data_IF_576903941762
#
_entry.id   IF_576903941762
#
_cell.length_a   1.000
_cell.length_b   1.000
_cell.length_c   1.000
_cell.angle_alpha   90.00
_cell.angle_beta   90.00
_cell.angle_gamma   90.00
#
_symmetry.space_group_name_H-M   'P 1'
#
loop_
_entity.id
_entity.type
_entity.pdbx_description
1 polymer ?
#
# COMPACT_ATOMS: atom_id res chain seq x y z
N UNK A 1 17.91 91.38 25.93
CA UNK A 1 17.30 89.46 26.42
C UNK A 1 16.75 88.80 25.38
N UNK A 2 17.17 87.63 24.86
CA UNK A 2 16.29 87.66 23.93
C UNK A 2 16.26 86.62 24.34
N UNK A 3 14.96 85.48 24.23
CA UNK A 3 14.67 84.52 24.54
C UNK A 3 14.52 83.80 23.17
N UNK A 4 15.45 82.44 23.28
CA UNK A 4 15.22 81.67 21.91
C UNK A 4 14.29 80.16 22.24
N UNK A 5 13.27 80.26 22.08
CA UNK A 5 12.34 79.01 21.59
C UNK A 5 13.25 77.86 21.03
N UNK A 6 13.45 76.89 22.08
CA UNK A 6 13.68 76.21 20.62
C UNK A 6 12.68 74.57 20.84
N UNK A 7 11.94 74.20 19.54
CA UNK A 7 11.00 73.18 19.76
C UNK A 7 11.90 72.27 19.54
N UNK A 8 11.39 71.60 20.12
CA UNK A 8 11.62 69.88 20.36
C UNK A 8 10.59 68.83 19.33
N UNK A 9 11.07 68.27 17.92
CA UNK A 9 10.57 67.71 17.69
C UNK A 9 10.26 66.22 18.20
N UNK A 10 9.31 65.70 18.54
CA UNK A 10 8.86 64.43 18.79
C UNK A 10 8.80 63.62 17.42
N UNK A 11 10.19 62.83 16.95
CA UNK A 11 9.65 61.56 15.98
C UNK A 11 9.15 60.88 16.33
N UNK A 12 7.89 60.25 16.11
CA UNK A 12 6.86 58.85 16.47
C UNK A 12 7.43 57.85 15.55
N UNK A 13 8.12 57.15 15.76
CA UNK A 13 8.82 56.12 15.02
C UNK A 13 7.80 54.48 14.99
N UNK A 14 7.12 54.63 14.28
CA UNK A 14 5.75 53.29 14.00
C UNK A 14 7.00 52.14 13.54
N UNK A 15 7.05 51.15 14.78
CA UNK A 15 7.13 50.48 14.56
C UNK A 15 6.53 49.41 14.10
N UNK A 16 6.34 48.67 12.98
CA UNK A 16 5.94 48.34 12.13
C UNK A 16 6.31 46.55 12.86
N UNK A 17 5.51 46.09 13.69
CA UNK A 17 6.10 44.31 14.24
C UNK A 17 5.42 43.78 13.23
N UNK A 18 6.63 43.55 12.42
CA UNK A 18 6.22 41.95 11.23
C UNK A 18 5.98 41.19 12.61
N UNK A 19 4.74 40.86 12.42
CA UNK A 19 4.22 39.72 13.18
C UNK A 19 4.52 38.35 12.22
N UNK A 20 6.07 37.44 12.70
CA UNK A 20 5.93 36.23 12.65
C UNK A 20 4.45 35.73 12.14
N UNK A 21 3.74 35.83 11.25
CA UNK A 21 3.20 34.15 10.93
C UNK A 21 3.17 33.20 11.10
N UNK A 22 3.18 32.06 12.43
CA UNK A 22 3.21 31.07 12.83
C UNK A 22 2.90 30.24 11.40
N UNK A 23 3.53 29.51 10.80
CA UNK A 23 3.25 28.83 9.84
C UNK A 23 2.84 27.75 9.80
N UNK A 24 1.65 27.94 8.98
CA UNK A 24 0.56 27.04 9.38
C UNK A 24 1.32 25.78 9.05
N UNK A 25 1.09 24.47 9.82
CA UNK A 25 0.84 23.27 9.77
C UNK A 25 0.25 22.49 9.20
N UNK A 26 0.63 21.18 8.74
CA UNK A 26 -0.49 19.94 8.34
C UNK A 26 0.18 18.73 9.19
N UNK A 27 -1.18 18.74 9.89
CA UNK A 27 -0.79 17.51 10.67
C UNK A 27 -1.62 16.45 10.33
N UNK A 28 -0.55 15.20 10.35
CA UNK A 28 -1.03 14.11 9.47
C UNK A 28 -1.04 12.78 10.04
N UNK A 29 -1.62 12.10 10.39
CA UNK A 29 -2.35 10.71 11.17
C UNK A 29 -1.25 9.56 10.48
N UNK A 30 -0.94 8.98 10.67
CA UNK A 30 0.30 8.03 9.94
C UNK A 30 -0.45 6.34 10.74
N UNK A 31 -1.22 5.55 10.29
CA UNK A 31 -1.34 4.37 11.20
C UNK A 31 -0.94 3.27 9.91
N UNK A 32 -0.52 2.21 10.96
CA UNK A 32 0.21 0.90 10.65
C UNK A 32 0.61 0.19 11.61
N UNK A 33 1.00 -0.65 11.13
CA UNK A 33 1.33 -1.96 12.59
C UNK A 33 2.72 -2.12 12.96
N UNK A 34 3.23 -1.36 14.27
CA UNK A 34 4.17 -1.22 14.65
C UNK A 34 4.53 -2.23 16.00
N UNK A 35 2.91 -2.93 16.13
CA UNK A 35 3.43 -4.21 16.67
C UNK A 35 2.86 -5.53 16.45
N UNK A 36 2.96 -7.04 17.20
CA UNK A 36 2.55 -7.28 16.40
C UNK A 36 3.14 -8.66 15.37
N UNK A 37 2.44 -9.69 14.44
CA UNK A 37 3.00 -10.49 13.90
C UNK A 37 2.98 -9.44 12.49
N UNK A 38 2.48 -8.76 12.31
CA UNK A 38 2.91 -7.78 11.19
C UNK A 38 3.93 -6.21 10.78
N UNK A 39 4.28 -6.46 12.12
CA UNK A 39 4.92 -5.17 12.23
C UNK A 39 6.24 -5.03 11.73
N UNK A 40 7.24 -6.59 11.92
CA UNK A 40 8.61 -6.07 11.22
C UNK A 40 8.44 -6.09 10.35
N UNK A 41 8.05 -7.25 9.67
CA UNK A 41 8.08 -7.66 8.08
C UNK A 41 7.54 -6.09 6.87
N UNK A 42 6.21 -5.15 7.68
CA UNK A 42 5.62 -4.51 7.05
C UNK A 42 5.22 -3.73 7.26
N UNK A 43 4.80 -3.24 8.84
CA UNK A 43 4.04 -1.74 8.96
C UNK A 43 5.04 -1.12 9.34
N UNK A 44 6.48 -1.28 10.19
CA UNK A 44 7.55 -0.79 10.77
C UNK A 44 7.77 -0.22 9.26
N UNK A 45 8.45 -1.16 8.11
CA UNK A 45 8.93 -0.53 7.08
C UNK A 45 8.24 0.68 6.02
N UNK A 46 6.87 0.73 6.70
CA UNK A 46 5.95 1.34 6.29
C UNK A 46 6.27 3.21 6.82
N UNK A 47 5.96 2.57 8.25
CA UNK A 47 6.07 3.89 8.77
C UNK A 47 7.61 3.97 8.62
N UNK A 48 8.49 3.85 8.49
CA UNK A 48 10.32 4.00 7.81
C UNK A 48 9.98 4.86 6.72
N UNK A 49 9.03 4.37 5.68
CA UNK A 49 8.83 4.92 4.50
C UNK A 49 8.92 6.38 4.39
N UNK A 50 7.39 6.43 5.24
CA UNK A 50 6.51 8.07 5.37
C UNK A 50 7.78 8.98 6.13
N UNK A 51 8.08 8.58 7.47
CA UNK A 51 9.48 9.16 8.01
C UNK A 51 9.97 9.93 6.98
N UNK A 52 10.77 9.38 6.10
CA UNK A 52 12.05 9.58 5.26
C UNK A 52 11.48 10.71 3.80
N UNK A 53 10.51 10.40 3.93
CA UNK A 53 9.51 10.70 2.40
C UNK A 53 8.88 12.02 3.03
N UNK A 54 8.19 12.45 4.53
CA UNK A 54 7.82 13.69 5.23
C UNK A 54 9.46 14.07 5.40
N UNK A 55 10.26 14.05 5.54
CA UNK A 55 11.59 15.01 6.25
C UNK A 55 12.05 15.46 4.86
N UNK A 56 11.90 14.62 3.76
CA UNK A 56 12.46 15.00 2.06
C UNK A 56 11.73 16.13 1.99
N UNK A 57 10.01 15.98 2.33
CA UNK A 57 9.49 16.88 1.58
C UNK A 57 9.01 18.53 2.56
N UNK A 58 9.63 18.40 3.44
CA UNK A 58 10.10 19.39 4.77
C UNK A 58 10.96 20.05 3.91
N UNK A 59 11.84 19.28 3.88
CA UNK A 59 13.33 19.93 3.23
C UNK A 59 13.41 20.45 2.06
N UNK A 60 12.03 20.36 1.03
CA UNK A 60 11.86 20.42 -0.33
C UNK A 60 12.90 19.65 -1.92
N UNK A 61 13.32 18.25 -1.04
CA UNK A 61 14.49 17.50 -1.38
C UNK A 61 13.80 16.30 -2.36
N UNK A 62 12.49 16.29 -2.74
CA UNK A 62 12.13 15.59 -3.95
C UNK A 62 12.13 16.20 -5.26
N UNK A 63 12.14 15.07 -5.81
CA UNK A 63 11.91 15.54 -7.70
C UNK A 63 10.93 16.41 -7.51
N UNK A 64 11.08 16.88 -8.75
CA UNK A 64 9.58 17.74 -9.62
C UNK A 64 8.37 16.40 -10.05
N UNK A 65 7.29 16.71 -10.16
CA UNK A 65 6.77 18.04 -9.29
C UNK A 65 6.56 17.77 -8.16
N UNK A 66 7.19 17.10 -7.31
CA UNK A 66 6.95 17.06 -5.86
C UNK A 66 8.38 17.91 -4.79
N UNK A 67 8.86 18.88 -5.25
CA UNK A 67 10.13 19.24 -4.84
C UNK A 67 9.28 20.37 -4.03
N UNK A 68 8.80 21.48 -3.73
CA UNK A 68 7.63 22.22 -3.12
C UNK A 68 7.75 21.80 -1.54
N UNK A 69 8.43 22.64 -0.60
CA UNK A 69 8.48 22.33 1.18
C UNK A 69 7.22 22.01 1.37
N UNK A 70 7.28 20.94 1.91
CA UNK A 70 6.26 20.35 2.99
C UNK A 70 4.87 20.37 1.90
N UNK A 71 3.92 20.56 2.56
CA UNK A 71 2.48 20.46 1.12
C UNK A 71 2.18 22.19 0.69
N UNK A 72 2.62 22.59 -0.12
CA UNK A 72 2.45 23.72 -0.49
C UNK A 72 3.07 24.72 0.43
N UNK A 73 4.08 24.44 0.80
CA UNK A 73 4.86 25.41 2.08
C UNK A 73 4.60 25.19 3.36
N UNK A 74 3.41 24.52 3.56
CA UNK A 74 2.85 24.06 5.57
C UNK A 74 4.12 23.22 5.80
N UNK A 75 4.59 22.77 6.93
CA UNK A 75 5.53 22.04 7.28
C UNK A 75 4.45 20.55 7.46
N UNK A 76 4.55 19.68 7.28
CA UNK A 76 3.82 18.39 7.82
C UNK A 76 4.39 17.52 9.10
N UNK A 77 3.84 16.99 9.80
CA UNK A 77 3.94 17.26 11.29
C UNK A 77 3.49 15.97 11.31
N UNK A 78 3.84 14.94 11.36
CA UNK A 78 3.07 13.12 11.29
C UNK A 78 3.33 13.04 13.11
N UNK A 79 1.37 12.09 13.12
CA UNK A 79 1.53 11.78 14.90
C UNK A 79 0.97 10.13 14.00
N UNK A 80 2.25 9.23 14.76
CA UNK A 80 2.45 7.95 14.34
C UNK A 80 0.94 7.26 15.38
N UNK A 81 0.35 6.16 14.51
CA UNK A 81 -0.38 5.39 15.86
C UNK A 81 -0.10 3.62 14.97
N UNK A 82 -0.45 3.14 16.20
CA UNK A 82 -0.06 1.36 15.93
C UNK A 82 -1.59 0.76 15.60
N UNK A 83 -1.73 0.02 13.98
CA UNK A 83 -2.80 -0.61 13.54
C UNK A 83 -3.25 -1.99 14.63
N UNK A 84 -1.99 -2.78 15.43
CA UNK A 84 -2.18 -3.62 16.05
C UNK A 84 -3.45 -3.87 17.19
N UNK A 85 -4.27 -4.54 17.49
CA UNK A 85 -5.34 -3.97 18.15
C UNK A 85 -7.03 -4.78 17.67
N UNK A 86 -7.01 -4.69 16.12
CA UNK A 86 -8.34 -5.06 15.66
C UNK A 86 -9.15 -4.00 15.60
N UNK A 87 -10.14 -4.18 14.56
CA UNK A 87 -11.57 -3.37 14.32
C UNK A 87 -11.97 -1.85 14.99
N UNK A 88 -12.50 -2.79 16.48
CA UNK A 88 -12.74 -1.58 17.39
C UNK A 88 -11.60 -0.77 18.28
N UNK A 89 -10.58 -1.18 18.25
CA UNK A 89 -9.56 -0.09 18.87
C UNK A 89 -9.43 0.95 17.43
N UNK A 90 -8.98 0.09 16.10
CA UNK A 90 -8.94 0.79 15.04
C UNK A 90 -10.15 1.94 14.91
N UNK A 91 -10.79 2.02 14.97
CA UNK A 91 -12.17 3.07 14.83
C UNK A 91 -12.29 4.02 16.24
N UNK A 92 -11.71 3.81 17.50
CA UNK A 92 -11.16 4.33 18.70
C UNK A 92 -10.35 5.36 18.36
N UNK A 93 -9.20 4.63 17.91
CA UNK A 93 -7.63 5.63 17.07
C UNK A 93 -8.17 6.48 16.14
N UNK A 94 -9.00 6.09 15.39
CA UNK A 94 -9.55 7.52 13.97
C UNK A 94 -10.25 8.30 14.80
N UNK A 95 -10.84 8.25 15.47
CA UNK A 95 -11.75 9.43 16.39
C UNK A 95 -10.60 9.97 17.22
N UNK A 96 -9.84 9.14 18.14
CA UNK A 96 -9.12 10.06 18.80
C UNK A 96 -8.13 11.04 17.65
N UNK A 97 -7.34 10.88 16.91
CA UNK A 97 -6.64 11.16 15.55
C UNK A 97 -7.30 12.60 15.37
N UNK A 98 -8.95 12.47 14.96
CA UNK A 98 -9.50 13.33 14.18
C UNK A 98 -10.07 14.45 15.60
N UNK A 99 -10.26 14.40 16.49
CA UNK A 99 -10.76 14.90 17.69
C UNK A 99 -10.13 15.32 18.95
N UNK A 100 -8.88 14.68 18.68
CA UNK A 100 -8.21 15.00 20.02
C UNK A 100 -6.94 15.55 19.58
N UNK A 101 -6.22 14.91 18.84
CA UNK A 101 -4.72 15.01 18.16
C UNK A 101 -5.24 16.54 17.08
N UNK A 102 -6.19 16.69 16.16
CA UNK A 102 -6.57 17.78 15.45
C UNK A 102 -6.24 17.30 14.28
N UNK A 103 -5.58 16.11 13.68
CA UNK A 103 -4.82 15.65 12.26
C UNK A 103 -5.75 16.27 11.01
N UNK A 104 -5.63 16.91 10.20
CA UNK A 104 -5.93 17.50 8.86
C UNK A 104 -6.30 16.33 7.80
N UNK A 105 -5.57 15.00 7.92
CA UNK A 105 -5.76 13.78 6.90
C UNK A 105 -5.27 12.56 7.92
N UNK A 106 -5.51 11.57 7.76
CA UNK A 106 -5.13 10.30 8.13
C UNK A 106 -4.90 9.46 6.79
N UNK A 107 -3.38 8.95 6.82
CA UNK A 107 -3.00 7.77 5.45
C UNK A 107 -2.81 6.67 6.27
N UNK A 108 -3.33 5.37 6.69
CA UNK A 108 -3.14 4.21 7.50
C UNK A 108 -3.85 3.29 6.45
N UNK A 109 -3.53 2.11 7.39
CA UNK A 109 -4.53 0.77 7.29
C UNK A 109 -3.87 0.17 6.40
N UNK A 110 -3.81 -1.20 6.83
CA UNK A 110 -3.37 -2.42 6.22
C UNK A 110 -4.50 -3.46 6.57
N UNK A 111 -4.80 -3.94 7.51
CA UNK A 111 -5.89 -4.92 7.67
C UNK A 111 -6.91 -5.01 6.99
N UNK A 112 -7.34 -5.91 6.69
CA UNK A 112 -8.72 -5.68 5.80
C UNK A 112 -10.17 -5.50 6.27
N UNK A 113 -10.00 -6.36 7.63
CA UNK A 113 -10.87 -5.89 8.49
C UNK A 113 -11.22 -4.48 9.03
N UNK A 114 -9.67 -3.97 9.44
CA UNK A 114 -9.85 -2.61 10.26
C UNK A 114 -10.52 -1.72 9.05
N UNK A 115 -9.51 -1.91 7.67
CA UNK A 115 -10.14 -0.84 6.74
C UNK A 115 -11.90 -0.97 6.52
N UNK A 116 -12.51 -1.89 6.49
CA UNK A 116 -13.83 -2.06 6.42
C UNK A 116 -14.28 -1.23 7.82
N UNK A 117 -14.14 -1.44 8.54
CA UNK A 117 -14.38 -0.65 10.06
C UNK A 117 -14.18 1.16 10.10
N UNK A 118 -13.01 1.34 9.84
CA UNK A 118 -13.10 2.05 9.60
C UNK A 118 -13.18 3.45 8.22
N UNK A 119 -13.30 2.90 7.41
CA UNK A 119 -13.89 3.14 6.32
C UNK A 119 -15.47 4.60 6.35
N UNK A 120 -16.44 4.19 6.40
CA UNK A 120 -17.67 4.05 7.05
C UNK A 120 -17.40 5.31 8.56
N UNK A 121 -16.61 5.41 8.86
CA UNK A 121 -16.40 5.92 9.84
C UNK A 121 -15.82 7.28 9.96
N UNK A 122 -14.88 7.40 8.69
CA UNK A 122 -14.40 8.55 8.18
C UNK A 122 -15.20 9.42 7.64
N UNK A 123 -16.01 8.55 6.76
CA UNK A 123 -17.14 9.09 5.91
C UNK A 123 -18.43 9.87 7.37
N UNK A 124 -18.80 9.30 7.91
CA UNK A 124 -19.39 9.81 8.80
C UNK A 124 -19.06 11.05 10.02
N UNK A 125 -17.75 10.93 9.88
CA UNK A 125 -16.89 12.26 10.51
C UNK A 125 -16.84 13.17 8.98
N UNK A 126 -16.95 12.97 8.08
CA UNK A 126 -16.47 13.73 7.31
C UNK A 126 -15.02 14.07 7.28
N UNK A 127 -14.06 13.20 7.17
CA UNK A 127 -12.73 12.97 7.55
C UNK A 127 -11.81 12.44 6.10
N UNK A 128 -11.06 13.38 5.78
CA UNK A 128 -10.39 12.78 4.61
C UNK A 128 -9.49 11.76 4.87
N UNK A 129 -9.64 10.41 4.43
CA UNK A 129 -8.30 9.27 4.85
C UNK A 129 -7.97 8.50 3.39
N UNK A 130 -6.74 8.06 3.45
CA UNK A 130 -6.41 7.44 2.47
C UNK A 130 -5.85 6.06 2.93
N UNK A 131 -6.74 5.04 2.55
CA UNK A 131 -5.95 3.56 2.97
C UNK A 131 -4.85 3.38 1.81
N UNK A 132 -3.59 3.15 2.53
CA UNK A 132 -2.15 2.95 1.38
C UNK A 132 -2.58 1.44 1.24
N UNK A 133 -2.89 0.58 1.88
CA UNK A 133 -3.35 -0.99 1.55
C UNK A 133 -4.31 -1.50 1.53
N UNK A 134 -4.63 -2.45 2.11
CA UNK A 134 -5.70 -3.15 2.52
C UNK A 134 -6.33 -3.86 1.33
N UNK A 135 -6.29 -4.79 1.10
CA UNK A 135 -6.27 -6.08 -0.39
C UNK A 135 -7.89 -6.04 -0.66
N UNK A 136 -9.08 -6.26 0.36
CA UNK A 136 -10.36 -6.31 0.13
C UNK A 136 -10.68 -5.56 -1.61
N UNK A 137 -11.75 -5.65 -1.59
CA UNK A 137 -12.37 -4.84 -3.44
C UNK A 137 -13.55 -4.47 -2.24
N UNK A 138 -14.28 -4.93 -1.50
CA UNK A 138 -15.39 -4.57 -0.67
C UNK A 138 -15.62 -3.25 -0.09
N UNK A 139 -14.21 -2.26 0.13
CA UNK A 139 -14.22 -1.26 0.44
C UNK A 139 -15.19 -0.26 -0.75
N UNK A 140 -14.93 -0.47 -2.20
CA UNK A 140 -15.52 0.25 -2.72
C UNK A 140 -16.11 -0.16 -3.70
N UNK A 141 -16.32 -1.55 -3.76
CA UNK A 141 -17.38 -2.47 -4.49
C UNK A 141 -18.70 -2.40 -3.37
N UNK A 142 -18.63 -2.32 -2.07
CA UNK A 142 -20.05 -2.28 -1.74
C UNK A 142 -20.12 -1.08 -0.69
N UNK A 143 -18.96 -0.34 -0.69
CA UNK A 143 -19.33 1.14 -0.11
C UNK A 143 -19.14 2.25 -1.23
N UNK A 144 -20.21 3.10 -0.37
CA UNK A 144 -19.51 4.44 -1.63
C UNK A 144 -19.40 5.72 -0.32
N UNK A 145 -18.15 6.60 -0.76
CA UNK A 145 -17.60 7.35 0.10
C UNK A 145 -17.55 9.16 -0.32
N UNK A 146 -16.99 9.77 0.16
CA UNK A 146 -16.76 10.97 -0.21
C UNK A 146 -15.43 11.56 0.05
N UNK A 147 -14.97 11.01 1.29
CA UNK A 147 -13.92 11.54 1.97
C UNK A 147 -13.11 10.38 1.96
N UNK A 148 -12.95 9.12 1.70
CA UNK A 148 -12.22 7.69 2.10
C UNK A 148 -11.72 7.13 0.24
N UNK A 149 -10.30 7.22 0.29
CA UNK A 149 -9.52 6.93 -0.58
C UNK A 149 -8.59 5.90 -0.53
N UNK A 150 -8.44 4.90 -1.48
CA UNK A 150 -7.23 3.44 -1.53
C UNK A 150 -6.21 4.23 -2.67
N UNK A 151 -5.60 4.13 -2.26
CA UNK A 151 -4.21 4.56 -3.64
C UNK A 151 -3.89 3.33 -3.89
N UNK A 152 -3.50 2.18 -3.62
CA UNK A 152 -3.16 0.82 -3.44
C UNK A 152 -4.25 -0.20 -4.52
N UNK A 153 -3.33 -1.20 -5.23
CA UNK A 153 -4.48 -1.86 -5.94
C UNK A 153 -5.21 -2.84 -4.73
N UNK A 154 -6.25 -3.17 -5.06
CA UNK A 154 -7.04 -4.78 -4.24
C UNK A 154 -6.83 -6.12 -4.38
N UNK A 155 -7.23 -6.96 -3.92
CA UNK A 155 -7.09 -8.52 -4.12
C UNK A 155 -7.34 -8.64 -5.85
N UNK A 156 -8.22 -8.45 -6.35
CA UNK A 156 -8.34 -9.08 -7.97
C UNK A 156 -7.47 -9.04 -9.04
N UNK A 157 -6.26 -7.54 -8.89
CA UNK A 157 -5.31 -7.20 -9.86
C UNK A 157 -4.18 -8.22 -9.16
N UNK A 158 -3.78 -8.61 -8.13
CA UNK A 158 -2.97 -9.72 -7.46
C UNK A 158 -3.07 -11.08 -8.00
N UNK A 159 -4.58 -11.61 -7.97
CA UNK A 159 -5.27 -12.81 -8.28
C UNK A 159 -4.91 -12.98 -9.87
N UNK A 160 -5.77 -12.38 -10.54
CA UNK A 160 -5.53 -12.16 -11.69
C UNK A 160 -3.87 -12.05 -12.52
N UNK A 161 -2.97 -11.87 -12.09
CA UNK A 161 -1.95 -10.65 -12.29
C UNK A 161 -0.93 -12.41 -12.07
N UNK A 162 -1.44 -13.23 -11.04
CA UNK A 162 -0.64 -14.77 -10.78
C UNK A 162 -1.37 -15.62 -11.74
N UNK A 163 -2.50 -15.37 -12.13
CA UNK A 163 -3.37 -16.80 -12.77
C UNK A 163 -3.14 -16.30 -14.47
N UNK A 164 -3.04 -15.33 -14.81
CA UNK A 164 -2.33 -14.85 -16.12
C UNK A 164 -0.83 -15.03 -16.07
N UNK A 165 0.26 -15.05 -15.22
CA UNK A 165 1.53 -15.59 -15.04
C UNK A 165 1.59 -16.78 -15.04
N UNK A 166 0.87 -17.57 -14.46
CA UNK A 166 0.63 -19.10 -14.63
C UNK A 166 0.46 -19.70 -15.80
N UNK A 167 -0.52 -19.13 -16.61
CA UNK A 167 -0.59 -19.67 -18.29
C UNK A 167 0.12 -19.04 -19.01
N UNK A 168 0.81 -17.62 -19.25
CA UNK A 168 1.68 -16.96 -19.78
C UNK A 168 2.83 -17.98 -19.90
N UNK A 169 3.47 -18.67 -19.18
CA UNK A 169 4.61 -19.75 -18.31
C UNK A 169 4.09 -20.95 -18.95
N UNK A 170 2.67 -21.34 -19.20
CA UNK A 170 2.69 -22.64 -19.36
C UNK A 170 2.63 -23.62 -18.15
N UNK A 171 2.36 -23.07 -17.00
CA UNK A 171 2.94 -23.80 -15.86
C UNK A 171 1.23 -24.64 -15.49
N UNK A 172 1.73 -26.05 -15.06
CA UNK A 172 0.78 -27.02 -15.28
C UNK A 172 -0.17 -26.62 -13.68
N UNK A 173 -1.28 -26.83 -14.11
CA UNK A 173 -2.05 -25.83 -12.72
C UNK A 173 -3.69 -27.21 -12.49
N UNK A 174 -3.39 -28.27 -12.82
CA UNK A 174 -5.01 -29.06 -12.66
C UNK A 174 -5.01 -29.39 -11.53
N UNK A 175 -4.32 -29.25 -10.24
CA UNK A 175 -5.00 -29.49 -9.42
C UNK A 175 -4.39 -28.16 -8.39
N UNK A 176 -5.10 -27.41 -7.27
CA UNK A 176 -4.35 -26.70 -6.55
C UNK A 176 -5.12 -26.50 -5.59
N UNK A 177 -3.80 -26.61 -3.91
CA UNK A 177 -3.87 -26.46 -2.67
C UNK A 177 -4.25 -24.82 -2.61
N UNK A 178 -5.17 -24.21 -1.40
CA UNK A 178 -5.06 -23.20 -1.08
C UNK A 178 -4.75 -23.05 0.37
N UNK A 179 -3.83 -22.12 0.83
CA UNK A 179 -3.48 -21.89 2.21
C UNK A 179 -3.38 -19.87 2.56
N UNK A 180 -4.59 -20.01 2.83
CA UNK A 180 -5.12 -18.45 3.42
C UNK A 180 -5.58 -18.07 4.67
N UNK A 181 -5.05 -16.68 5.21
CA UNK A 181 -5.81 -16.53 6.48
C UNK A 181 -7.17 -15.91 6.49
N UNK A 182 -7.70 -16.44 7.63
CA UNK A 182 -8.94 -16.39 8.18
C UNK A 182 -9.32 -15.55 8.46
N UNK A 183 -9.27 -14.18 7.50
CA UNK A 183 -10.22 -13.04 7.60
C UNK A 183 -10.28 -12.70 6.51
N UNK A 184 -10.62 -11.27 6.27
CA UNK A 184 -11.55 -10.64 5.04
C UNK A 184 -10.42 -10.44 3.71
N UNK A 185 -9.10 -10.46 3.77
CA UNK A 185 -8.20 -10.25 2.72
C UNK A 185 -7.97 -11.83 2.45
N UNK A 186 -7.59 -12.62 3.56
CA UNK A 186 -7.47 -13.97 3.06
C UNK A 186 -8.62 -14.73 2.25
N UNK A 187 -9.68 -14.30 2.80
CA UNK A 187 -10.75 -15.04 2.07
C UNK A 187 -11.20 -14.62 0.62
N UNK A 188 -10.94 -12.92 0.78
CA UNK A 188 -11.31 -11.96 -1.34
C UNK A 188 -10.05 -12.60 -1.69
N UNK A 189 -8.88 -12.94 -1.11
CA UNK A 189 -7.70 -13.21 -2.18
C UNK A 189 -7.77 -14.70 -2.80
N UNK A 190 -7.98 -15.75 -1.81
CA UNK A 190 -8.73 -16.48 -2.05
C UNK A 190 -10.19 -16.63 -3.30
N UNK A 191 -10.90 -16.28 -2.91
CA UNK A 191 -12.01 -16.01 -4.08
C UNK A 191 -11.66 -15.71 -5.52
N UNK A 192 -11.10 -14.49 -5.48
CA UNK A 192 -10.63 -13.92 -6.51
C UNK A 192 -9.58 -14.52 -7.51
N UNK A 193 -8.92 -15.46 -6.61
CA UNK A 193 -8.23 -16.72 -7.14
C UNK A 193 -8.45 -17.56 -7.69
N UNK A 194 -9.52 -18.61 -7.23
CA UNK A 194 -9.97 -19.10 -7.34
C UNK A 194 -11.31 -18.94 -8.93
N UNK A 195 -11.67 -17.76 -8.95
CA UNK A 195 -12.39 -17.06 -10.10
C UNK A 195 -11.60 -17.25 -11.66
N UNK A 196 -10.67 -16.70 -10.94
CA UNK A 196 -9.25 -15.85 -11.98
C UNK A 196 -8.58 -17.23 -12.42
N UNK A 197 -8.28 -18.89 -11.68
CA UNK A 197 -8.33 -20.29 -11.93
C UNK A 197 -9.72 -20.74 -12.87
N UNK A 198 -10.35 -20.51 -12.57
CA UNK A 198 -11.81 -21.05 -13.47
C UNK A 198 -11.83 -20.93 -14.67
N UNK A 199 -11.38 -19.40 -15.02
CA UNK A 199 -11.71 -18.95 -16.41
C UNK A 199 -10.23 -19.42 -16.62
N UNK A 200 -8.89 -19.53 -16.55
CA UNK A 200 -7.74 -19.61 -17.25
C UNK A 200 -7.26 -20.74 -17.57
N UNK A 201 -7.76 -22.11 -16.04
CA UNK A 201 -7.64 -23.30 -16.01
C UNK A 201 -8.46 -23.96 -15.47
N UNK A 202 -9.58 -24.31 -16.98
CA UNK A 202 -10.96 -24.83 -16.62
C UNK A 202 -10.87 -26.24 -16.31
N UNK A 203 -11.86 -26.68 -15.03
CA UNK A 203 -11.57 -28.28 -14.77
C UNK A 203 -10.57 -28.42 -13.65
N UNK A 204 -9.19 -27.44 -13.46
CA UNK A 204 -8.76 -27.42 -12.29
C UNK A 204 -9.22 -28.39 -11.09
N UNK A 205 -8.74 -29.32 -10.56
CA UNK A 205 -9.62 -29.61 -9.00
C UNK A 205 -8.82 -28.88 -7.30
N UNK A 206 -9.66 -28.19 -6.69
CA UNK A 206 -9.55 -28.46 -5.31
C UNK A 206 -9.06 -29.00 -4.58
N UNK A 207 -7.81 -29.19 -4.26
CA UNK A 207 -7.51 -30.21 -3.40
C UNK A 207 -7.59 -29.47 -1.98
N UNK A 208 -6.63 -29.22 -1.11
CA UNK A 208 -7.10 -28.69 0.34
C UNK A 208 -7.47 -27.26 0.11
N UNK A 209 -8.30 -26.57 1.21
CA UNK A 209 -8.34 -25.47 1.47
C UNK A 209 -8.40 -24.73 2.87
N UNK A 210 -7.29 -24.19 3.15
CA UNK A 210 -6.98 -24.25 4.45
C UNK A 210 -7.08 -22.38 4.71
N UNK A 211 -7.49 -22.16 6.29
CA UNK A 211 -7.49 -20.88 6.76
C UNK A 211 -6.83 -20.72 8.13
N UNK A 212 -5.82 -20.74 7.85
CA UNK A 212 -5.12 -20.18 9.45
C UNK A 212 -5.23 -19.01 9.72
N UNK A 213 -5.80 -18.72 11.38
CA UNK A 213 -6.04 -17.75 12.03
C UNK A 213 -4.54 -16.41 11.49
N UNK A 214 -4.95 -15.36 11.89
CA UNK A 214 -3.88 -13.85 11.31
C UNK A 214 -3.18 -14.19 12.97
N UNK A 215 -2.34 -14.50 12.52
CA UNK A 215 -1.32 -14.52 13.55
C UNK A 215 -0.99 -15.56 14.02
N UNK A 216 -1.33 -16.74 13.86
CA UNK A 216 -0.79 -18.18 14.05
C UNK A 216 0.25 -18.46 14.32
N UNK A 217 1.55 -18.02 13.15
CA UNK A 217 2.71 -17.99 13.30
C UNK A 217 3.28 -19.98 13.82
N UNK A 218 2.83 -20.52 13.78
CA UNK A 218 2.48 -22.43 13.41
C UNK A 218 1.65 -22.65 12.66
N UNK A 219 2.54 -23.54 11.53
CA UNK A 219 1.55 -23.94 10.37
C UNK A 219 2.26 -25.73 10.00
N UNK A 220 2.51 -26.10 11.23
CA UNK A 220 3.00 -27.85 11.28
C UNK A 220 1.86 -28.66 11.14
N UNK A 221 0.55 -28.42 11.14
CA UNK A 221 -0.74 -29.19 10.66
C UNK A 221 -1.05 -28.61 8.95
N UNK A 222 -0.94 -27.43 8.43
CA UNK A 222 -1.35 -27.02 7.19
C UNK A 222 -0.51 -27.50 6.52
N UNK A 223 0.98 -27.64 6.88
CA UNK A 223 2.13 -27.97 6.03
C UNK A 223 2.26 -29.57 5.96
N UNK A 224 1.21 -30.00 6.88
CA UNK A 224 1.30 -31.63 7.16
C UNK A 224 -0.17 -32.11 5.98
N UNK A 225 -1.24 -31.45 6.26
CA UNK A 225 -2.06 -31.13 4.96
C UNK A 225 -2.23 -30.91 3.51
N UNK A 226 -1.10 -29.96 3.57
CA UNK A 226 -0.39 -29.84 2.19
C UNK A 226 0.24 -30.96 1.55
N UNK A 227 1.17 -31.50 2.15
CA UNK A 227 1.95 -32.86 2.49
C UNK A 227 1.35 -33.97 1.33
N UNK A 228 0.07 -34.20 2.27
CA UNK A 228 -0.63 -35.55 2.21
C UNK A 228 -1.79 -35.18 0.95
N UNK A 229 -1.99 -33.98 0.48
CA UNK A 229 -2.38 -33.45 -0.24
C UNK A 229 -1.86 -32.85 -2.03
N UNK A 230 -0.98 -33.66 -2.03
CA UNK A 230 0.12 -33.05 -3.03
C UNK A 230 -1.03 -32.27 -4.57
N UNK A 231 -0.68 -31.45 -4.39
CA UNK A 231 -0.91 -30.70 -6.51
C UNK A 231 -0.36 -29.96 -6.46
N UNK A 232 -0.54 -29.77 -7.89
CA UNK A 232 0.61 -28.94 -9.20
C UNK A 232 0.93 -27.39 -8.12
N UNK A 233 -0.23 -26.60 -8.09
CA UNK A 233 -0.08 -25.32 -7.37
C UNK A 233 -0.22 -25.38 -6.02
N UNK A 234 0.30 -24.51 -5.02
CA UNK A 234 -0.16 -24.26 -3.79
C UNK A 234 -0.26 -22.53 -3.81
N UNK A 235 -1.53 -22.33 -3.68
CA UNK A 235 -1.57 -20.65 -3.52
C UNK A 235 -1.76 -19.82 -2.11
N UNK A 236 -1.20 -19.11 -1.94
CA UNK A 236 -0.78 -18.34 -0.87
C UNK A 236 -1.58 -17.04 -0.80
N UNK A 237 -2.01 -16.53 0.08
CA UNK A 237 -2.12 -14.93 0.42
C UNK A 237 -1.48 -14.63 2.10
N UNK A 238 -1.01 -15.28 2.35
CA UNK A 238 -0.40 -15.31 3.79
C UNK A 238 0.78 -13.93 3.91
N UNK A 239 0.87 -13.09 4.65
CA UNK A 239 1.50 -11.98 4.83
C UNK A 239 2.27 -11.47 6.15
N UNK A 240 3.14 -10.78 5.75
CA UNK A 240 3.94 -10.94 7.67
C UNK A 240 4.57 -11.57 8.02
N UNK A 241 4.41 -11.30 9.55
CA UNK A 241 5.27 -12.77 9.94
C UNK A 241 4.76 -14.37 9.91
N UNK A 242 3.65 -14.20 9.75
CA UNK A 242 2.82 -15.77 8.95
C UNK A 242 3.43 -15.90 8.18
N UNK A 243 3.93 -15.14 7.02
CA UNK A 243 4.80 -15.49 5.31
C UNK A 243 5.85 -16.38 5.84
N UNK A 244 6.37 -15.23 6.57
CA UNK A 244 7.59 -15.40 7.27
C UNK A 244 7.76 -16.74 7.95
N UNK A 245 6.74 -17.13 8.42
CA UNK A 245 6.91 -18.33 9.91
C UNK A 245 6.54 -19.38 8.62
N UNK A 246 5.41 -19.70 7.47
CA UNK A 246 5.29 -20.62 6.96
C UNK A 246 6.12 -20.91 6.14
N UNK A 247 7.32 -19.87 5.32
CA UNK A 247 8.41 -20.33 4.68
C UNK A 247 9.72 -21.13 5.09
N UNK A 248 9.62 -20.38 6.48
CA UNK A 248 10.88 -21.26 7.32
C UNK A 248 10.53 -22.74 7.87
N UNK A 249 9.01 -22.78 7.90
CA UNK A 249 8.93 -23.84 8.58
C UNK A 249 8.50 -25.07 7.35
N UNK A 250 7.56 -24.59 6.13
CA UNK A 250 7.96 -25.37 4.86
C UNK A 250 8.93 -25.84 4.09
N UNK A 251 10.16 -25.23 4.37
CA UNK A 251 11.11 -25.51 3.47
C UNK A 251 11.86 -26.94 3.89
N UNK A 252 12.35 -26.69 5.35
CA UNK A 252 12.83 -28.23 5.85
C UNK A 252 12.22 -29.43 5.62
N UNK A 253 10.95 -29.26 5.55
CA UNK A 253 9.61 -30.10 5.00
C UNK A 253 10.05 -30.41 3.36
N UNK A 254 10.40 -29.74 2.76
CA UNK A 254 10.39 -29.99 0.97
C UNK A 254 9.14 -29.75 0.59
N UNK A 255 8.12 -29.01 1.18
CA UNK A 255 6.92 -28.42 0.27
C UNK A 255 7.59 -27.64 -0.80
N UNK A 256 8.28 -27.34 -0.76
CA UNK A 256 8.55 -26.26 -2.10
C UNK A 256 8.68 -27.22 -3.61
N UNK A 257 9.31 -28.29 -3.15
CA UNK A 257 10.07 -29.35 -4.03
C UNK A 257 8.45 -30.00 -4.28
N UNK A 258 7.79 -29.91 -3.81
CA UNK A 258 6.46 -31.08 -4.02
C UNK A 258 5.19 -30.42 -4.63
N UNK A 259 5.14 -28.87 -4.99
CA UNK A 259 4.37 -27.96 -5.66
C UNK A 259 4.76 -26.77 -5.63
N UNK A 260 4.61 -26.37 -7.46
CA UNK A 260 4.81 -24.39 -7.14
C UNK A 260 4.30 -23.94 -6.26
N UNK A 261 4.80 -23.31 -5.11
CA UNK A 261 4.16 -22.34 -4.75
C UNK A 261 3.97 -21.06 -5.48
N UNK A 262 2.74 -20.58 -5.24
CA UNK A 262 2.44 -19.17 -5.34
C UNK A 262 1.92 -18.15 -4.37
N UNK A 263 2.51 -17.27 -4.05
CA UNK A 263 2.02 -15.98 -3.62
C UNK A 263 1.71 -14.93 -3.87
N UNK A 264 0.72 -14.30 -3.58
CA UNK A 264 0.16 -13.31 -3.98
C UNK A 264 0.54 -12.02 -3.31
N UNK A 265 1.35 -11.59 -2.21
CA UNK A 265 2.19 -10.67 -1.70
C UNK A 265 3.29 -11.25 -1.06
N UNK A 266 4.48 -11.02 -1.29
CA UNK A 266 5.82 -12.23 -0.60
C UNK A 266 7.10 -11.02 -0.69
N UNK A 267 7.04 -10.13 -1.23
CA UNK A 267 8.27 -9.41 -1.60
C UNK A 267 8.88 -8.59 -0.39
N UNK A 268 7.90 -8.35 0.67
CA UNK A 268 7.86 -7.97 2.19
C UNK A 268 9.33 -8.95 2.66
N UNK A 269 9.06 -10.19 2.71
CA UNK A 269 9.50 -10.88 3.84
C UNK A 269 11.18 -11.36 3.01
N UNK A 270 11.36 -11.33 1.61
CA UNK A 270 12.42 -11.35 1.12
C UNK A 270 13.57 -10.87 1.64
N UNK A 271 13.71 -9.97 2.13
CA UNK A 271 15.55 -9.29 2.88
C UNK A 271 15.38 -9.78 4.45
N UNK A 272 14.27 -10.22 4.82
CA UNK A 272 14.41 -11.12 5.90
C UNK A 272 14.82 -12.92 5.86
N UNK A 273 14.49 -13.50 4.81
CA UNK A 273 14.48 -14.27 4.79
C UNK A 273 15.69 -15.10 4.09
N UNK A 274 16.61 -14.31 3.17
CA UNK A 274 17.96 -14.38 2.75
C UNK A 274 17.66 -15.62 1.83
N UNK A 275 19.03 -16.29 2.48
CA UNK A 275 18.91 -17.60 1.38
C UNK A 275 18.43 -19.14 2.36
N UNK A 276 17.53 -18.43 3.37
CA UNK A 276 16.10 -19.24 3.69
C UNK A 276 14.74 -19.55 2.64
N UNK A 277 14.84 -18.66 1.82
CA UNK A 277 13.49 -18.17 1.07
C UNK A 277 13.82 -19.21 -0.40
N UNK A 278 13.13 -20.18 -0.63
CA UNK A 278 13.08 -20.80 -1.56
C UNK A 278 13.39 -20.84 -3.01
N UNK A 279 14.36 -21.39 -3.65
CA UNK A 279 14.39 -21.03 -5.35
C UNK A 279 12.90 -20.98 -5.96
N UNK A 280 12.91 -20.54 -7.14
CA UNK A 280 11.44 -20.84 -7.84
C UNK A 280 10.22 -20.97 -7.12
N UNK A 281 10.50 -20.10 -6.39
CA UNK A 281 8.57 -19.67 -5.72
C UNK A 281 8.41 -18.37 -6.52
N UNK A 282 6.96 -18.46 -7.09
CA UNK A 282 6.70 -17.47 -7.76
C UNK A 282 5.09 -16.34 -6.89
N UNK A 283 6.36 -15.13 -7.03
CA UNK A 283 5.53 -14.24 -6.26
C UNK A 283 4.65 -12.79 -6.73
N UNK A 284 4.20 -12.20 -6.18
CA UNK A 284 3.59 -10.82 -6.68
C UNK A 284 4.27 -9.83 -5.57
N UNK A 285 4.17 -8.79 -5.57
CA UNK A 285 4.23 -7.52 -4.49
C UNK A 285 2.72 -6.97 -4.32
N UNK A 286 1.61 -6.92 -4.67
CA UNK A 286 0.67 -5.95 -5.36
C UNK A 286 0.84 -4.99 -5.97
N UNK A 287 1.11 -4.79 -6.93
CA UNK A 287 2.03 -3.77 -7.69
C UNK A 287 3.46 -4.07 -8.05
N UNK A 288 3.81 -3.22 -8.71
CA UNK A 288 5.51 -3.38 -9.37
C UNK A 288 6.38 -2.72 -8.34
N UNK A 289 6.52 -3.58 -7.73
CA UNK A 289 7.03 -3.00 -6.25
C UNK A 289 8.91 -3.29 -6.06
N UNK A 290 9.58 -2.70 -5.49
CA UNK A 290 10.88 -3.61 -4.59
C UNK A 290 11.92 -3.65 -5.77
N UNK A 291 11.91 -5.00 -5.77
CA UNK A 291 12.70 -5.92 -7.37
C UNK A 291 12.18 -5.85 -8.36
N UNK A 292 10.66 -5.49 -8.37
CA UNK A 292 10.21 -5.51 -9.68
C UNK A 292 10.04 -4.46 -9.77
N UNK A 293 10.12 -3.03 -9.27
CA UNK A 293 9.84 -1.39 -9.51
C UNK A 293 10.59 -1.36 -10.68
N UNK A 294 9.77 -0.13 -11.90
CA UNK A 294 10.26 0.28 -12.94
C UNK A 294 11.42 1.16 -12.62
N UNK A 295 12.43 1.28 -14.05
CA UNK A 295 13.16 2.35 -13.54
C UNK A 295 12.52 3.55 -14.41
N UNK A 296 12.75 4.90 -13.21
CA UNK A 296 12.87 5.90 -13.23
C UNK A 296 13.32 7.22 -12.24
N UNK A 297 13.68 8.01 -12.92
CA UNK A 297 14.64 9.25 -12.13
C UNK A 297 13.75 8.86 -10.64
N UNK A 298 12.48 9.10 -10.29
CA UNK A 298 11.64 8.86 -9.02
C UNK A 298 11.84 7.70 -8.57
N UNK A 299 11.90 6.44 -9.31
CA UNK A 299 12.52 5.05 -8.55
C UNK A 299 13.69 5.29 -7.81
N UNK A 300 14.98 6.11 -8.32
CA UNK A 300 15.54 5.56 -8.41
C UNK A 300 16.17 6.74 -6.59
N UNK A 301 15.17 7.99 -7.12
CA UNK A 301 15.40 8.72 -5.99
C UNK A 301 14.32 7.79 -4.83
N UNK A 302 13.67 7.06 -4.96
CA UNK A 302 12.85 6.48 -3.69
C UNK A 302 13.52 5.59 -3.17
N UNK A 303 14.41 5.09 -4.03
CA UNK A 303 15.18 3.80 -3.46
C UNK A 303 16.47 4.64 -2.96
N UNK A 304 16.98 5.22 -2.88
CA UNK A 304 18.31 5.90 -2.26
C UNK A 304 17.91 6.58 -1.08
N UNK A 305 16.70 7.49 -1.13
CA UNK A 305 16.42 7.39 -0.33
C UNK A 305 16.04 6.41 1.65
N UNK A 306 15.65 5.86 0.79
CA UNK A 306 15.01 4.39 2.01
C UNK A 306 16.52 3.99 2.05
N UNK A 307 16.73 3.15 1.29
CA UNK A 307 17.83 2.43 1.67
C UNK A 307 19.07 2.70 2.37
N UNK A 308 19.48 4.24 1.93
CA UNK A 308 20.58 5.05 2.68
C UNK A 308 19.72 5.41 4.49
N UNK A 309 18.79 5.42 4.55
CA UNK A 309 18.23 5.57 6.06
C UNK A 309 17.79 4.30 6.37
N UNK A 310 17.91 3.43 6.15
CA UNK A 310 17.07 1.47 6.71
C UNK A 310 18.06 0.54 6.52
N UNK A 311 19.07 0.71 5.97
CA UNK A 311 19.80 0.15 5.45
C UNK A 311 19.49 -1.34 4.90
N UNK A 312 18.29 -1.42 4.06
CA UNK A 312 17.54 -2.82 3.24
C UNK A 312 16.91 -1.67 2.32
N UNK A 313 16.73 -2.23 1.31
CA UNK A 313 15.91 -1.89 -0.22
C UNK A 313 14.58 -1.74 0.67
N UNK A 314 13.66 -0.91 -0.18
CA UNK A 314 12.36 -0.40 -0.12
C UNK A 314 11.59 -1.50 -0.83
N UNK A 315 10.78 -2.57 -0.03
CA UNK A 315 9.44 -3.02 -0.88
C UNK A 315 8.30 -2.78 -0.44
N UNK A 316 7.41 -3.86 -0.79
CA UNK A 316 5.89 -3.42 -1.21
C UNK A 316 5.31 -2.22 0.06
N UNK A 317 5.49 -2.79 1.36
CA UNK A 317 4.68 -1.70 2.29
C UNK A 317 5.53 -0.25 2.25
N UNK A 318 6.58 0.15 2.49
CA UNK A 318 7.30 1.65 2.04
C UNK A 318 6.61 1.95 0.92
N UNK A 319 6.72 1.40 -0.35
CA UNK A 319 6.11 1.76 -1.88
C UNK A 319 4.88 2.10 -1.98
N UNK A 320 3.76 1.92 -0.66
CA UNK A 320 2.30 2.04 -0.83
C UNK A 320 2.09 2.80 -0.07
N UNK A 321 3.51 3.35 1.22
CA UNK A 321 3.08 4.50 2.24
C UNK A 321 3.33 5.64 1.06
N UNK A 322 4.78 5.17 0.25
CA UNK A 322 5.06 7.08 -0.74
C UNK A 322 4.01 7.23 -1.58
N UNK A 323 3.34 5.99 -2.21
CA UNK A 323 2.67 6.21 -3.34
C UNK A 323 1.43 7.66 -2.95
N UNK A 324 1.21 7.03 -1.64
CA UNK A 324 -0.27 7.92 -1.09
C UNK A 324 0.17 8.78 -0.69
N UNK A 325 1.66 9.09 0.03
CA UNK A 325 2.18 10.63 0.04
C UNK A 325 2.44 11.40 -0.70
N UNK A 326 2.83 10.79 -1.73
CA UNK A 326 2.90 11.70 -3.13
C UNK A 326 1.18 11.99 -3.40
N UNK A 327 0.19 11.21 -3.74
CA UNK A 327 -0.77 11.91 -4.29
C UNK A 327 -2.02 12.66 -2.91
N UNK A 328 -1.23 12.58 -1.73
CA UNK A 328 -1.59 13.69 -1.16
C UNK A 328 -1.40 14.66 -0.72
N UNK A 329 0.56 14.86 -1.26
CA UNK A 329 0.79 15.91 -1.62
C UNK A 329 0.43 16.65 -2.92
N UNK A 330 0.30 16.34 -4.43
CA UNK A 330 -0.54 16.53 -5.46
C UNK A 330 -1.68 17.24 -4.55
N UNK A 331 -2.74 16.91 -4.30
CA UNK A 331 -3.96 16.78 -3.74
C UNK A 331 -4.46 18.32 -3.10
N UNK A 332 -3.49 18.23 -2.03
CA UNK A 332 -3.16 19.30 -1.27
C UNK A 332 -2.86 20.51 -1.84
N UNK A 333 -1.51 20.38 -2.77
CA UNK A 333 -1.16 21.80 -3.46
C UNK A 333 -1.77 22.42 -4.06
N UNK A 334 -2.77 20.85 -5.42
CA UNK A 334 -3.90 21.70 -5.99
C UNK A 334 -5.22 22.49 -5.25
N UNK A 335 -5.72 21.80 -4.15
CA UNK A 335 -5.92 22.30 -3.44
C UNK A 335 -5.93 23.86 -2.96
N UNK A 336 -4.96 24.03 -2.30
CA UNK A 336 -4.20 25.32 -2.42
C UNK A 336 -4.41 26.16 -3.14
N UNK A 337 -4.02 25.70 -4.39
CA UNK A 337 -4.20 26.47 -5.54
C UNK A 337 -5.03 27.38 -5.47
N UNK A 338 -6.31 26.46 -5.71
CA UNK A 338 -7.39 26.45 -5.90
C UNK A 338 -8.57 27.74 -4.84
N UNK A 339 -7.30 27.69 -3.67
CA UNK A 339 -8.11 27.86 -2.29
C UNK A 339 -7.59 29.69 -2.21
N UNK A 340 -6.75 30.08 -2.87
CA UNK A 340 -5.86 31.12 -2.56
C UNK A 340 -4.74 30.91 -1.36
N UNK A 341 -4.55 29.61 -1.58
CA UNK A 341 -3.12 29.33 -0.38
C UNK A 341 -3.03 29.28 0.86
N UNK A 342 -4.68 28.72 1.38
CA UNK A 342 -4.89 28.16 2.73
C UNK A 342 -4.60 26.79 2.35
N UNK A 343 -5.03 26.82 3.93
CA UNK A 343 -4.63 24.97 4.40
C UNK A 343 -6.05 24.46 3.70
N UNK A 344 -6.26 23.32 2.76
CA UNK A 344 -7.24 22.87 2.58
C UNK A 344 -8.13 21.94 3.52
N UNK A 345 -9.68 21.98 3.62
CA UNK A 345 -10.59 21.09 3.83
C UNK A 345 -11.02 19.62 4.02
N UNK A 346 -11.18 18.98 4.31
CA UNK A 346 -11.48 17.06 3.96
C UNK A 346 -12.24 17.42 2.47
N UNK A 347 -12.60 18.33 2.17
CA UNK A 347 -13.88 18.30 0.62
C UNK A 347 -13.04 18.49 -0.23
N UNK A 348 -12.06 19.91 -0.10
CA UNK A 348 -10.75 20.42 -1.55
C UNK A 348 -9.87 19.08 -1.40
N UNK A 349 -9.60 18.80 -0.22
CA UNK A 349 -8.79 17.15 -0.21
C UNK A 349 -9.75 16.19 -1.47
N UNK A 350 -10.72 15.93 -1.05
CA UNK A 350 -11.72 14.55 -1.71
C UNK A 350 -11.45 15.18 -2.81
N UNK A 351 -12.52 16.72 -3.76
CA UNK A 351 -12.48 16.80 -4.75
C UNK A 351 -10.92 16.86 -5.66
N UNK A 352 -9.84 17.11 -4.75
CA UNK A 352 -8.27 17.40 -6.03
C UNK A 352 -7.86 15.90 -5.71
N UNK A 353 -8.30 15.16 -5.09
CA UNK A 353 -7.66 13.46 -5.24
C UNK A 353 -8.80 12.56 -6.22
N UNK A 354 -9.83 13.16 -5.86
CA UNK A 354 -11.03 12.17 -6.76
C UNK A 354 -10.92 11.97 -8.69
N UNK A 355 -10.61 10.96 -8.72
CA UNK A 355 -10.37 10.76 -10.38
C UNK A 355 -8.82 11.08 -10.64
N UNK A 356 -8.33 11.70 -10.13
CA UNK A 356 -6.48 12.42 -10.12
C UNK A 356 -5.68 11.09 -10.73
N UNK A 357 -4.88 11.80 -11.48
CA UNK A 357 -3.33 10.44 -11.50
C UNK A 357 -2.13 11.22 -11.49
N UNK A 358 -0.91 10.72 -10.51
CA UNK A 358 0.00 11.07 -10.80
C UNK A 358 1.35 9.99 -10.81
N UNK A 359 2.53 10.05 -11.00
CA UNK A 359 3.85 9.50 -11.18
C UNK A 359 4.31 9.43 -9.59
N UNK A 360 4.48 7.92 -9.57
CA UNK A 360 5.09 7.11 -8.23
C UNK A 360 6.20 6.36 -8.49
N UNK A 361 7.68 5.71 -7.41
CA UNK A 361 8.23 5.13 -7.89
C UNK A 361 7.83 4.07 -8.34
N UNK A 362 6.62 3.50 -8.30
CA UNK A 362 6.25 2.23 -8.96
C UNK A 362 4.94 2.19 -10.19
N UNK A 363 5.74 3.36 -10.42
CA UNK A 363 4.85 3.40 -12.15
C UNK A 363 3.56 5.44 -11.99
N UNK A 364 2.71 5.05 -12.64
CA UNK A 364 1.49 6.01 -12.65
C UNK A 364 0.06 5.03 -11.57
N UNK A 365 0.16 6.16 -10.77
CA UNK A 365 -1.63 5.14 -9.74
C UNK A 365 -2.33 6.70 -10.60
N UNK A 366 -3.46 5.87 -11.21
CA UNK A 366 -4.60 6.29 -11.31
C UNK A 366 -5.98 6.34 -10.36
N UNK A 367 -6.71 7.10 -9.90
CA UNK A 367 -7.59 6.97 -9.45
C UNK A 367 -9.05 6.76 -10.38
N UNK A 368 -9.19 5.28 -10.35
CA UNK A 368 -10.32 4.91 -11.52
C UNK A 368 -11.52 4.46 -11.55
N UNK A 369 -11.53 3.64 -10.82
CA UNK A 369 -12.48 2.50 -10.07
C UNK A 369 -13.37 3.05 -8.52
N UNK A 370 -14.57 2.72 -7.64
CA UNK A 370 -15.26 3.52 -7.10
C UNK A 370 -15.94 4.79 -6.94
N UNK A 371 -15.96 5.42 -8.75
CA UNK A 371 -16.00 6.48 -8.80
C UNK A 371 -14.88 7.34 -8.75
N UNK A 372 -13.66 7.02 -8.76
CA UNK A 372 -12.64 7.53 -8.77
C UNK A 372 -11.63 8.08 -7.55
N UNK A 373 -12.39 6.41 -6.12
CA UNK A 373 -11.66 7.13 -5.21
C UNK A 373 -10.80 5.54 -4.71
N UNK A 374 -10.75 5.28 -5.92
CA UNK A 374 -10.27 3.25 -5.36
C UNK A 374 -9.17 3.57 -7.09
N UNK A 375 -7.74 3.34 -6.49
CA UNK A 375 -6.64 3.59 -7.62
C UNK A 375 -6.21 2.21 -8.28
N UNK A 376 -6.16 2.20 -9.43
CA UNK A 376 -5.07 1.08 -10.37
C UNK A 376 -3.82 1.43 -11.01
N UNK A 377 -3.11 0.20 -10.76
CA UNK A 377 -0.96 0.62 -11.34
C UNK A 377 -1.08 -0.78 -11.95
N UNK A 378 -0.22 -0.50 -12.77
CA UNK A 378 0.34 -1.92 -13.16
C UNK A 378 0.78 -2.76 -12.60
N UNK A 379 1.07 -3.89 -12.30
CA UNK A 379 1.55 -4.81 -11.60
C UNK A 379 2.73 -5.99 -12.16
N UNK A 380 2.88 -6.64 -11.10
CA UNK A 380 4.44 -7.56 -11.99
C UNK A 380 4.69 -8.79 -10.77
N UNK A 381 5.15 -9.81 -11.45
CA UNK A 381 4.82 -11.32 -11.40
C UNK A 381 6.15 -11.48 -11.51
N UNK A 382 7.44 -12.14 -10.70
CA UNK A 382 8.70 -12.78 -10.71
C UNK A 382 8.66 -14.15 -9.76
N UNK A 383 9.64 -14.83 -10.71
CA UNK A 383 10.57 -15.94 -9.49
C UNK A 383 11.82 -15.89 -8.54
N UNK A 384 11.64 -16.29 -7.79
CA UNK A 384 12.66 -16.18 -6.40
C UNK A 384 14.01 -16.70 -7.55
N UNK A 385 15.23 -16.40 -6.85
CA UNK A 385 16.65 -16.95 -7.46
C UNK A 385 17.44 -16.19 -6.02
N UNK A 386 18.10 -16.89 -4.96
CA UNK A 386 19.33 -16.33 -4.48
C UNK A 386 20.84 -16.13 -5.11
N UNK A 387 21.12 -15.24 -4.83
CA UNK A 387 21.97 -14.63 -5.53
C UNK A 387 23.42 -14.57 -4.57
N UNK A 388 23.91 -16.11 -4.05
CA UNK A 388 25.40 -15.83 -3.49
C UNK A 388 26.39 -14.76 -3.22
N UNK A 389 26.30 -14.34 -4.78
CA UNK A 389 27.38 -13.08 -4.57
C UNK A 389 26.88 -11.64 -4.24
N UNK A 390 25.72 -11.45 -4.52
CA UNK A 390 25.26 -10.43 -3.07
C UNK A 390 24.42 -10.59 -2.18
N UNK A 391 24.36 -11.81 -1.48
CA UNK A 391 23.93 -12.64 -0.41
C UNK A 391 22.35 -12.21 -0.46
N UNK A 392 21.61 -12.10 -1.20
CA UNK A 392 19.92 -11.71 -1.08
C UNK A 392 18.89 -12.36 -2.48
N UNK A 393 18.08 -12.32 -1.98
CA UNK A 393 17.40 -13.10 -3.03
C UNK A 393 16.78 -11.78 -4.26
N UNK A 394 17.36 -12.38 -5.51
CA UNK A 394 16.85 -11.63 -6.47
C UNK A 394 15.18 -12.10 -7.00
N UNK A 395 14.49 -11.57 -7.70
CA UNK A 395 13.73 -12.24 -8.80
C UNK A 395 13.91 -12.10 -10.31
N UNK A 396 13.92 -13.39 -10.93
CA UNK A 396 13.83 -13.36 -12.17
C UNK A 396 12.30 -13.81 -12.74
N UNK A 397 12.54 -14.19 -13.76
CA UNK A 397 11.13 -13.97 -15.16
C UNK A 397 10.29 -13.33 -14.58
N UNK A 398 10.46 -11.86 -14.86
CA UNK A 398 9.52 -10.55 -14.39
C UNK A 398 8.42 -10.45 -15.55
N UNK A 399 7.85 -10.84 -14.86
CA UNK A 399 6.48 -10.05 -16.15
C UNK A 399 5.61 -9.00 -15.32
N UNK A 400 5.45 -7.74 -16.00
CA UNK A 400 4.75 -6.92 -16.15
C UNK A 400 3.27 -6.95 -16.66
N UNK A 401 2.64 -6.25 -15.68
CA UNK A 401 1.29 -6.61 -16.74
C UNK A 401 0.41 -5.30 -16.34
N UNK A 402 -0.07 -4.52 -17.80
CA UNK A 402 -0.76 -3.13 -17.13
C UNK A 402 -1.52 -2.93 -16.50
N UNK A 403 -2.49 -2.09 -15.78
CA UNK A 403 -3.73 -2.04 -14.86
C UNK A 403 -4.61 -2.18 -15.72
N UNK A 404 -4.96 -2.21 -16.73
CA UNK A 404 -6.17 -2.74 -17.88
C UNK A 404 -6.28 -3.86 -18.10
N UNK A 405 -5.35 -4.59 -17.43
CA UNK A 405 -4.92 -5.93 -18.00
C UNK A 405 -5.49 -7.00 -16.71
N UNK A 406 -5.39 -6.20 -15.37
CA UNK A 406 -5.54 -7.21 -14.01
C UNK A 406 -6.94 -6.39 -13.31
N UNK A 407 -7.40 -5.44 -13.48
CA UNK A 407 -8.61 -4.45 -13.28
C UNK A 407 -9.19 -4.99 -13.75
N UNK A 408 -10.87 -4.84 -13.38
CA UNK A 408 -12.15 -4.66 -13.86
C UNK A 408 -12.28 -3.15 -14.34
N UNK A 409 -13.33 -3.49 -15.45
CA UNK A 409 -13.50 -1.59 -15.89
C UNK A 409 -14.31 -0.91 -14.50
N UNK A 410 -14.44 0.61 -14.61
CA UNK A 410 -14.95 0.71 -13.60
C UNK A 410 -16.65 0.49 -13.55
N UNK A 411 -17.14 -0.01 -14.10
CA UNK A 411 -18.41 -0.27 -14.46
C UNK A 411 -18.88 -1.64 -14.08
N UNK A 412 -18.28 -2.64 -13.36
CA UNK A 412 -18.16 -4.16 -13.04
C UNK A 412 -17.37 -4.04 -11.97
N UNK A 413 -18.02 -4.96 -10.76
CA UNK A 413 -17.10 -5.51 -9.84
C UNK A 413 -16.56 -6.49 -10.26
N UNK A 414 -15.26 -6.62 -9.05
CA UNK A 414 -14.31 -7.38 -9.23
C UNK A 414 -14.99 -9.17 -9.64
N UNK A 415 -15.44 -9.18 -8.95
CA UNK A 415 -16.15 -11.00 -8.88
C UNK A 415 -17.09 -11.15 -9.91
N UNK A 416 -17.51 -10.13 -10.96
CA UNK A 416 -18.67 -10.02 -12.02
C UNK A 416 -17.43 -10.50 -12.83
N UNK A 417 -16.44 -9.62 -12.79
CA UNK A 417 -15.45 -9.33 -14.21
C UNK A 417 -14.76 -10.70 -14.15
N UNK A 418 -14.46 -10.95 -13.12
CA UNK A 418 -13.33 -12.09 -12.96
C UNK A 418 -14.53 -13.17 -13.30
N UNK A 419 -15.52 -13.52 -13.27
CA UNK A 419 -16.77 -14.78 -13.76
C UNK A 419 -17.29 -14.91 -15.30
N UNK A 420 -17.14 -13.28 -15.57
CA UNK A 420 -17.45 -12.99 -17.27
C UNK A 420 -16.31 -13.69 -17.99
N UNK A 421 -15.01 -13.57 -17.62
CA UNK A 421 -14.13 -13.77 -17.86
C UNK A 421 -12.71 -13.07 -18.91
N UNK A 422 -13.05 -12.11 -17.93
CA UNK A 422 -12.24 -10.55 -18.22
C UNK A 422 -12.59 -9.56 -19.16
N UNK A 423 -13.64 -9.27 -19.72
CA UNK A 423 -14.13 -8.28 -20.39
C UNK A 423 -13.64 -7.03 -20.75
N UNK A 424 -13.08 -6.59 -21.48
CA UNK A 424 -12.61 -5.12 -21.93
C UNK A 424 -11.23 -5.41 -20.92
N UNK A 425 -10.02 -6.47 -20.49
CA UNK A 425 -9.24 -6.56 -20.45
C UNK A 425 -8.00 -6.18 -21.45
N UNK A 426 -7.23 -5.15 -21.14
CA UNK A 426 -6.01 -4.94 -22.62
C UNK A 426 -4.51 -5.75 -21.97
N UNK A 427 -4.27 -6.67 -22.47
CA UNK A 427 -3.10 -7.27 -21.82
C UNK A 427 -2.16 -7.16 -23.41
#
# INVERSE_FOLDING_TARGET
>A
MKFRSGALAFACGTLFALGASAQETFKLGIVSFLSGPAAESFGVPAVNGAKVVIDAFNKGQAPAPYNKTGFGGMKIEPVYVDENGGATKQVQELRNLYDREKVDAVVGYVGSGDCLAVAPVAEEMKKFLIIYDCGTPRIFEDGKYAYVFRTAAHAAMDNVALARYLKARNIKAGSINFINQDYAWGHDSRKDFQAAMATLYPGYKQEADLLPKFGAGQYGTEISALLSRPAEITQSSLWGGDLQAFILQAGPRDLFKKTQVVFSAADHVLPGLGDKMPDGVILGARGAYGLMSPKSALNDWWWKLYESANKVYPVQAPYRMVQALLGLKLAAEKAMAANGGKKPTPEQLAAALRGSEWDSPAGKIRMTLGGGHQAIQDTAIGRTKYDTAKKMVMLEDIQRFPAECVNPPATMKSEDWLKAGFPGAKC
#
